data_IF_513504708776
#
_entry.id   IF_513504708776
#
_cell.length_a   1.000
_cell.length_b   1.000
_cell.length_c   1.000
_cell.angle_alpha   90.00
_cell.angle_beta   90.00
_cell.angle_gamma   90.00
#
_symmetry.space_group_name_H-M   'P 1'
#
loop_
_entity.id
_entity.type
_entity.pdbx_description
1 polymer ?
#
# COMPACT_ATOMS: atom_id res chain seq x y z
N UNK A 1 -2.17 -21.53 24.64
CA UNK A 1 -2.45 -20.72 24.23
C UNK A 1 -1.78 -19.34 23.68
N UNK A 2 -0.79 -18.61 23.00
CA UNK A 2 -0.57 -17.33 23.40
C UNK A 2 -1.47 -16.38 22.92
N UNK A 3 -1.80 -15.26 23.75
CA UNK A 3 -2.83 -14.46 23.88
C UNK A 3 -2.44 -13.38 22.68
N UNK A 4 -3.68 -12.96 22.05
CA UNK A 4 -3.35 -13.35 20.66
C UNK A 4 -3.07 -11.04 19.80
N UNK A 5 -3.84 -10.83 20.63
CA UNK A 5 -3.29 -9.18 19.70
C UNK A 5 -2.80 -8.17 20.74
N UNK A 6 -2.62 -7.89 22.03
CA UNK A 6 -1.91 -7.33 22.95
C UNK A 6 -0.79 -7.00 22.67
N UNK A 7 -0.04 -7.78 21.75
CA UNK A 7 1.91 -8.21 22.72
C UNK A 7 2.69 -7.88 20.98
N UNK A 8 1.89 -8.01 20.31
CA UNK A 8 2.66 -8.00 18.55
C UNK A 8 3.57 -6.79 18.17
N UNK A 9 3.78 -5.90 19.08
CA UNK A 9 4.42 -4.30 19.28
C UNK A 9 4.62 -4.13 20.86
N UNK A 10 5.14 -5.15 21.47
CA UNK A 10 5.73 -4.89 22.72
C UNK A 10 7.15 -4.81 22.50
N UNK A 11 7.31 -3.58 23.16
CA UNK A 11 8.57 -3.43 22.83
C UNK A 11 9.30 -2.73 21.59
N UNK A 12 8.61 -2.26 20.92
CA UNK A 12 8.39 -1.36 19.74
C UNK A 12 7.77 -0.49 19.49
N UNK A 13 7.02 0.14 21.13
CA UNK A 13 6.94 1.15 20.92
C UNK A 13 7.19 2.15 21.95
N UNK A 14 7.38 3.15 22.14
CA UNK A 14 7.59 3.89 23.63
C UNK A 14 6.91 5.15 23.51
N UNK A 15 5.93 5.39 25.06
CA UNK A 15 5.06 6.66 25.41
C UNK A 15 6.32 7.89 25.02
N UNK A 16 5.36 9.10 24.45
CA UNK A 16 5.52 10.27 24.75
C UNK A 16 5.61 11.03 26.09
N UNK A 17 5.80 12.00 26.54
CA UNK A 17 5.55 12.55 27.96
C UNK A 17 4.06 13.08 27.50
N UNK A 18 3.50 13.48 26.45
CA UNK A 18 2.12 13.42 26.19
C UNK A 18 1.37 12.42 26.01
N UNK A 19 1.71 11.25 27.08
CA UNK A 19 0.78 9.66 26.80
C UNK A 19 1.07 9.24 24.84
N UNK A 20 1.41 9.76 23.94
CA UNK A 20 1.18 9.38 22.46
C UNK A 20 2.24 7.95 22.52
N UNK A 21 1.94 6.77 21.96
CA UNK A 21 2.48 5.84 21.24
C UNK A 21 3.33 6.29 20.17
N UNK A 22 4.57 6.43 19.99
CA UNK A 22 5.60 6.14 18.52
C UNK A 22 6.41 5.20 19.00
N UNK A 23 6.93 4.54 17.93
CA UNK A 23 7.82 3.42 16.90
C UNK A 23 8.88 3.85 17.91
N UNK A 24 10.02 2.98 18.55
CA UNK A 24 11.34 3.17 19.07
C UNK A 24 12.29 3.59 18.12
N UNK A 25 12.00 2.58 16.73
CA UNK A 25 13.10 2.29 15.76
C UNK A 25 13.98 1.05 16.05
N UNK A 26 13.39 -0.28 16.77
CA UNK A 26 13.40 -1.38 16.89
C UNK A 26 12.77 -2.18 15.93
N UNK A 27 13.46 -3.03 14.85
CA UNK A 27 12.93 -3.90 14.04
C UNK A 27 12.85 -5.14 14.84
N UNK A 28 11.42 -5.92 14.45
CA UNK A 28 11.26 -7.22 15.14
C UNK A 28 10.62 -7.95 13.78
N UNK A 29 11.18 -9.46 13.30
CA UNK A 29 11.55 -10.08 11.90
C UNK A 29 10.15 -11.48 12.51
N UNK A 30 9.10 -10.96 12.09
CA UNK A 30 8.46 -12.12 12.39
C UNK A 30 8.00 -13.72 11.16
N UNK A 31 8.82 -14.34 11.72
CA UNK A 31 8.49 -15.23 10.62
C UNK A 31 7.53 -16.34 10.51
N UNK A 32 6.82 -16.60 11.48
CA UNK A 32 5.34 -17.24 11.58
C UNK A 32 4.74 -16.15 10.63
N UNK A 33 4.14 -14.54 10.64
CA UNK A 33 3.37 -13.98 9.97
C UNK A 33 3.77 -14.23 8.49
N UNK A 34 5.14 -14.07 8.17
CA UNK A 34 5.69 -14.31 6.85
C UNK A 34 5.39 -16.02 6.24
N UNK A 35 5.18 -16.60 6.86
CA UNK A 35 4.86 -18.28 5.84
C UNK A 35 3.50 -18.51 6.06
N UNK A 36 2.39 -17.75 7.01
CA UNK A 36 0.98 -17.30 7.12
C UNK A 36 0.18 -17.45 5.35
N UNK A 37 0.87 -16.88 4.67
CA UNK A 37 0.12 -17.10 2.84
C UNK A 37 0.21 -18.35 2.42
N UNK A 38 1.21 -19.19 2.83
CA UNK A 38 1.60 -20.18 2.27
C UNK A 38 0.36 -21.37 2.67
N UNK A 39 -0.49 -21.37 3.46
CA UNK A 39 -1.41 -22.27 3.98
C UNK A 39 -3.09 -21.71 3.24
N UNK A 40 -2.74 -20.21 3.20
CA UNK A 40 -4.09 -19.72 2.35
C UNK A 40 -4.32 -20.05 1.14
N UNK A 41 -5.64 -21.08 0.78
CA UNK A 41 -6.31 -21.22 -0.30
C UNK A 41 -6.68 -20.60 -1.06
N UNK A 42 -7.65 -19.40 -0.70
CA UNK A 42 -8.63 -18.53 -1.64
C UNK A 42 -7.78 -17.60 -1.48
N UNK A 43 -7.48 -16.83 -3.54
CA UNK A 43 -7.29 -15.47 -3.72
C UNK A 43 -7.43 -14.54 -2.64
N UNK A 44 -6.45 -13.67 -2.07
CA UNK A 44 -5.94 -12.53 -1.35
C UNK A 44 -5.18 -11.46 -1.91
N UNK A 45 -5.84 -10.11 -2.22
CA UNK A 45 -4.75 -9.14 -2.06
C UNK A 45 -4.50 -8.77 -0.47
N UNK A 46 -2.68 -8.91 -0.71
CA UNK A 46 -2.00 -8.87 0.96
C UNK A 46 -1.27 -7.89 0.80
N UNK A 47 -1.82 -6.86 1.50
CA UNK A 47 -0.67 -5.85 1.89
C UNK A 47 0.33 -6.01 3.12
N UNK A 48 1.85 -5.77 2.39
CA UNK A 48 2.89 -6.20 3.26
C UNK A 48 3.25 -5.31 3.75
N UNK A 49 3.37 -5.67 5.23
CA UNK A 49 4.20 -4.74 6.31
C UNK A 49 3.72 -3.80 6.07
N UNK A 50 1.80 -3.31 6.66
CA UNK A 50 1.16 -2.33 6.89
C UNK A 50 1.65 -1.39 8.14
N UNK A 51 2.27 -1.89 9.25
CA UNK A 51 2.97 -0.78 10.37
C UNK A 51 4.48 -0.64 10.04
N UNK A 52 4.97 -1.48 9.38
CA UNK A 52 7.01 -1.22 8.80
C UNK A 52 7.14 -1.37 7.93
N UNK A 53 8.59 -0.80 7.47
CA UNK A 53 9.05 -0.69 5.99
C UNK A 53 9.95 -1.90 5.74
N UNK A 54 9.50 -2.81 4.24
CA UNK A 54 10.22 -4.32 4.10
C UNK A 54 11.81 -3.65 4.03
N UNK A 55 11.94 -2.42 3.30
CA UNK A 55 13.18 -2.02 2.97
C UNK A 55 14.02 -1.25 3.82
N UNK A 56 13.79 -1.15 5.21
CA UNK A 56 14.44 -0.62 6.13
C UNK A 56 15.79 -0.92 6.21
N UNK A 57 16.57 0.05 6.53
CA UNK A 57 17.91 -0.56 6.45
C UNK A 57 18.34 -1.52 7.61
N UNK A 58 17.86 -1.53 8.58
CA UNK A 58 18.06 -2.58 9.66
C UNK A 58 17.34 -4.16 9.27
N UNK A 59 16.66 -4.01 8.31
CA UNK A 59 16.12 -5.60 7.67
C UNK A 59 17.38 -6.30 7.20
N UNK A 60 17.60 -7.28 7.10
CA UNK A 60 18.67 -8.09 6.31
C UNK A 60 18.28 -8.44 5.62
N UNK A 61 18.98 -9.07 4.12
CA UNK A 61 18.79 -9.01 2.89
C UNK A 61 18.19 -10.74 3.27
N UNK A 62 18.52 -11.28 3.74
CA UNK A 62 18.21 -12.85 3.78
C UNK A 62 16.42 -12.95 4.10
N UNK A 63 15.89 -11.60 4.85
CA UNK A 63 14.71 -12.01 5.09
C UNK A 63 13.53 -11.34 3.92
N UNK A 64 14.43 -10.22 3.62
CA UNK A 64 14.07 -10.02 2.44
C UNK A 64 13.58 -11.00 1.04
N UNK A 65 14.56 -11.73 0.86
CA UNK A 65 14.69 -12.90 0.38
C UNK A 65 13.34 -13.74 0.47
N UNK A 66 13.44 -14.45 2.15
CA UNK A 66 12.27 -15.54 2.09
C UNK A 66 11.06 -14.76 1.94
N UNK A 67 10.90 -13.20 2.32
CA UNK A 67 9.85 -12.77 1.74
C UNK A 67 9.29 -12.88 0.81
N UNK A 68 10.39 -11.95 -0.15
CA UNK A 68 10.00 -13.07 -1.73
C UNK A 68 9.73 -14.09 -1.94
N UNK A 69 10.49 -14.87 -1.88
CA UNK A 69 10.32 -16.38 -1.99
C UNK A 69 9.08 -17.05 -1.45
N UNK A 70 8.20 -16.23 -0.32
CA UNK A 70 6.91 -17.26 0.04
C UNK A 70 5.92 -16.20 -0.87
N UNK A 71 5.95 -15.02 -1.48
CA UNK A 71 5.36 -14.63 -2.51
C UNK A 71 5.58 -14.95 -3.70
N UNK A 72 6.96 -15.00 -4.38
CA UNK A 72 6.37 -15.97 -5.45
C UNK A 72 6.05 -17.64 -5.44
N UNK A 73 5.81 -18.26 -4.55
CA UNK A 73 5.37 -19.80 -3.91
C UNK A 73 4.29 -19.63 -4.10
N UNK A 74 3.43 -18.42 -3.60
CA UNK A 74 2.13 -18.15 -4.06
C UNK A 74 1.47 -17.22 -4.82
N UNK A 75 1.15 -17.94 -6.11
CA UNK A 75 0.90 -16.93 -7.02
C UNK A 75 -0.91 -16.98 -6.99
N UNK A 76 -1.18 -17.66 -6.43
CA UNK A 76 -2.93 -16.90 -6.45
C UNK A 76 -3.67 -15.95 -5.50
N UNK A 77 -2.30 -15.49 -5.04
CA UNK A 77 -2.39 -14.00 -4.32
C UNK A 77 -1.83 -12.98 -4.74
N UNK A 78 -2.45 -11.87 -4.72
CA UNK A 78 -1.61 -10.33 -5.11
C UNK A 78 -0.80 -9.94 -4.08
N UNK A 79 0.40 -9.73 -3.84
CA UNK A 79 1.11 -8.69 -2.79
C UNK A 79 1.45 -7.41 -2.98
N UNK A 80 0.89 -6.56 -2.29
CA UNK A 80 1.17 -4.94 -2.61
C UNK A 80 2.32 -4.68 -1.37
N UNK A 81 3.48 -4.24 -1.79
CA UNK A 81 4.96 -3.83 -1.26
C UNK A 81 5.04 -2.34 -1.18
N UNK A 82 4.69 -1.72 -0.15
CA UNK A 82 4.93 0.16 0.12
C UNK A 82 6.29 -0.12 0.84
N UNK A 83 6.80 1.06 0.53
CA UNK A 83 8.13 1.20 1.20
C UNK A 83 7.78 2.94 0.75
N UNK A 84 8.53 3.80 1.82
CA UNK A 84 9.17 4.93 1.71
C UNK A 84 10.86 5.13 1.20
N UNK A 85 11.47 3.93 1.00
CA UNK A 85 12.34 4.06 0.72
C UNK A 85 13.10 3.38 -0.38
N UNK A 86 12.39 3.37 -1.64
CA UNK A 86 12.51 3.12 -3.20
C UNK A 86 14.07 3.03 -3.04
N UNK A 87 15.07 3.94 -2.92
CA UNK A 87 16.55 3.74 -3.43
C UNK A 87 16.59 2.70 -2.63
N UNK A 88 16.61 2.01 -1.26
CA UNK A 88 16.86 0.45 -1.12
C UNK A 88 16.48 -0.43 -2.12
N UNK A 89 15.06 -0.75 -2.24
CA UNK A 89 14.15 -1.29 -2.64
C UNK A 89 15.25 -1.12 -4.24
N UNK A 90 15.38 -0.50 -5.04
CA UNK A 90 16.11 -0.59 -6.21
C UNK A 90 17.31 -1.20 -6.30
N UNK A 91 18.29 -0.64 -5.05
CA UNK A 91 19.62 -1.23 -4.95
C UNK A 91 19.43 -2.98 -4.92
N UNK A 92 18.71 -3.18 -4.14
CA UNK A 92 18.44 -5.00 -4.09
C UNK A 92 17.70 -5.73 -5.32
N UNK A 93 16.98 -4.55 -5.94
CA UNK A 93 15.92 -5.49 -6.68
C UNK A 93 16.70 -6.50 -7.62
N UNK A 94 17.68 -6.56 -8.52
CA UNK A 94 18.44 -7.61 -9.21
C UNK A 94 19.05 -8.62 -8.24
N UNK A 95 18.55 -8.70 -7.01
CA UNK A 95 18.96 -9.68 -6.03
C UNK A 95 17.40 -10.78 -5.55
N UNK A 96 16.60 -10.21 -6.34
CA UNK A 96 14.74 -11.21 -5.84
C UNK A 96 14.60 -11.00 -7.08
N UNK A 97 13.33 -12.11 -6.94
CA UNK A 97 12.84 -12.17 -8.27
C UNK A 97 11.69 -11.98 -7.98
N UNK A 98 11.34 -11.34 -9.00
CA UNK A 98 9.43 -10.43 -9.29
C UNK A 98 8.48 -10.95 -10.13
N UNK A 99 7.69 -12.24 -9.59
CA UNK A 99 6.46 -12.73 -9.80
C UNK A 99 5.58 -11.60 -10.61
N UNK A 100 4.38 -12.08 -11.00
CA UNK A 100 3.81 -10.70 -11.49
C UNK A 100 2.12 -10.70 -10.56
N UNK A 101 2.75 -11.25 -9.81
CA UNK A 101 1.72 -11.46 -8.52
C UNK A 101 2.03 -10.41 -7.23
N UNK A 102 3.79 -9.54 -7.59
CA UNK A 102 4.23 -9.07 -6.51
C UNK A 102 4.23 -7.39 -7.22
N UNK A 103 3.26 -6.59 -6.50
CA UNK A 103 3.08 -5.33 -6.70
C UNK A 103 4.23 -4.66 -6.06
N UNK A 104 4.68 -3.69 -6.56
CA UNK A 104 5.74 -2.61 -5.77
C UNK A 104 4.99 -1.09 -6.39
N UNK A 105 5.25 -0.51 -4.49
CA UNK A 105 4.11 0.39 -4.47
C UNK A 105 5.33 1.60 -3.84
N UNK A 106 5.44 2.96 -3.63
CA UNK A 106 6.10 3.85 -2.92
C UNK A 106 5.07 5.30 -2.36
N UNK A 107 5.09 5.58 -1.74
CA UNK A 107 4.56 6.72 -0.79
C UNK A 107 5.07 8.02 -1.55
N UNK A 108 4.31 8.67 -1.92
CA UNK A 108 4.25 10.18 -2.09
C UNK A 108 3.21 11.33 -1.57
N UNK A 109 3.77 11.72 -0.75
CA UNK A 109 2.89 12.65 0.59
C UNK A 109 2.96 14.18 -0.16
N UNK A 110 3.93 14.61 -1.03
CA UNK A 110 4.27 15.82 -1.38
C UNK A 110 5.09 16.07 -2.19
N UNK A 111 4.81 17.38 -2.95
CA UNK A 111 5.91 17.16 -4.34
C UNK A 111 7.37 17.05 -4.17
N UNK A 112 7.58 16.84 -3.17
CA UNK A 112 9.45 16.64 -3.00
C UNK A 112 9.75 15.07 -2.93
N UNK A 113 8.94 14.36 -3.07
CA UNK A 113 9.13 13.21 -2.62
C UNK A 113 9.01 12.74 -4.34
N UNK A 114 9.28 13.42 -5.53
CA UNK A 114 9.04 13.14 -6.81
C UNK A 114 10.11 12.03 -7.10
N UNK A 115 11.64 11.98 -6.53
CA UNK A 115 12.94 11.48 -6.72
C UNK A 115 11.75 9.99 -6.61
N UNK A 116 10.95 9.72 -5.83
CA UNK A 116 10.51 8.47 -5.04
C UNK A 116 10.19 7.49 -6.73
N UNK A 117 9.24 8.12 -7.36
CA UNK A 117 8.60 7.75 -8.15
C UNK A 117 9.78 7.60 -9.19
N UNK A 118 10.69 8.53 -9.41
CA UNK A 118 11.85 8.29 -10.76
C UNK A 118 12.45 6.52 -10.00
N UNK A 119 12.41 6.48 -9.13
CA UNK A 119 13.48 5.54 -8.78
C UNK A 119 12.54 3.86 -8.78
N UNK A 120 10.99 4.02 -8.34
CA UNK A 120 10.14 3.09 -8.35
C UNK A 120 10.22 2.13 -10.24
N UNK A 121 10.38 3.68 -10.68
CA UNK A 121 10.09 3.08 -12.45
C UNK A 121 11.30 2.70 -12.97
N UNK A 122 12.13 2.39 -12.17
CA UNK A 122 13.98 1.28 -12.53
C UNK A 122 13.18 0.26 -11.65
N UNK A 123 12.42 0.02 -10.73
CA UNK A 123 11.84 -1.59 -10.15
C UNK A 123 11.90 -2.83 -11.28
N UNK A 124 12.04 -3.55 -11.60
CA UNK A 124 11.24 -4.93 -12.69
C UNK A 124 10.29 -5.00 -12.27
N UNK A 125 9.26 -4.27 -11.30
CA UNK A 125 7.83 -4.90 -10.92
C UNK A 125 6.92 -5.14 -11.92
N UNK A 126 6.36 -5.79 -12.32
CA UNK A 126 5.03 -6.05 -12.95
C UNK A 126 3.98 -4.70 -12.88
N UNK A 127 3.72 -4.73 -11.88
CA UNK A 127 2.58 -3.20 -11.78
C UNK A 127 3.15 -2.36 -10.59
N UNK A 128 3.79 -1.03 -11.16
CA UNK A 128 4.33 -0.67 -9.77
C UNK A 128 3.14 0.88 -9.67
N UNK A 129 3.38 0.88 -8.02
CA UNK A 129 1.70 2.09 -7.59
C UNK A 129 2.25 2.64 -6.94
N UNK A 130 1.39 3.84 -7.01
CA UNK A 130 1.95 4.96 -5.90
C UNK A 130 0.83 5.27 -5.00
N UNK A 131 1.33 5.44 -3.84
CA UNK A 131 0.11 6.06 -2.58
C UNK A 131 0.54 6.96 -2.04
N UNK A 132 -0.25 7.68 -2.46
CA UNK A 132 -0.60 9.45 -1.90
C UNK A 132 -1.18 9.26 -0.54
N UNK A 133 -1.00 8.56 0.11
CA UNK A 133 -1.42 8.69 1.63
C UNK A 133 0.00 8.35 2.76
N UNK A 134 -0.41 9.74 3.69
CA UNK A 134 -1.22 10.96 3.69
C UNK A 134 -1.50 11.97 2.73
N UNK A 135 -2.19 12.08 1.62
CA UNK A 135 -2.06 13.89 0.77
C UNK A 135 -1.60 14.37 1.56
N UNK A 136 -0.30 15.44 1.75
CA UNK A 136 -0.38 16.74 2.03
C UNK A 136 -0.15 17.89 1.62
N UNK A 137 -0.44 18.08 0.06
CA UNK A 137 0.25 19.11 -0.69
C UNK A 137 -0.03 18.93 -2.00
N UNK A 138 0.09 19.51 -2.85
CA UNK A 138 -0.36 19.50 -4.40
C UNK A 138 0.55 18.35 -5.05
N UNK A 139 0.45 17.97 -6.40
CA UNK A 139 1.01 16.74 -6.32
C UNK A 139 1.10 17.37 -8.54
N UNK A 140 1.01 18.50 -8.71
CA UNK A 140 1.79 18.90 -9.85
C UNK A 140 2.26 17.92 -10.92
N UNK A 141 1.69 18.07 -12.28
CA UNK A 141 2.73 16.96 -13.24
C UNK A 141 3.21 16.25 -12.84
N UNK A 142 3.34 14.85 -12.15
CA UNK A 142 3.37 13.51 -11.83
C UNK A 142 4.07 13.02 -12.70
N UNK A 143 5.18 11.87 -12.35
CA UNK A 143 5.81 11.43 -13.61
C UNK A 143 5.07 10.43 -13.88
N UNK A 144 3.83 10.03 -14.08
CA UNK A 144 3.19 8.80 -14.36
C UNK A 144 3.74 7.86 -15.25
N UNK A 145 4.22 7.90 -16.08
CA UNK A 145 5.19 6.85 -16.83
C UNK A 145 5.55 5.82 -16.56
N UNK A 146 5.24 4.37 -17.06
CA UNK A 146 5.07 3.15 -16.55
C UNK A 146 5.07 3.01 -14.75
N UNK A 147 3.92 3.46 -14.68
CA UNK A 147 3.06 3.23 -12.88
C UNK A 147 1.51 3.22 -13.50
N UNK A 148 1.10 2.18 -13.02
CA UNK A 148 0.21 1.59 -13.38
C UNK A 148 -1.36 1.49 -12.57
N UNK A 149 -1.03 2.18 -11.10
CA UNK A 149 -2.41 2.72 -10.15
C UNK A 149 -1.75 3.43 -9.24
N UNK A 150 -2.46 4.84 -8.80
CA UNK A 150 -2.59 5.81 -7.98
C UNK A 150 -3.50 5.69 -7.10
N UNK A 151 -3.19 5.30 -5.74
CA UNK A 151 -4.16 5.33 -4.41
C UNK A 151 -3.90 6.77 -4.07
N UNK A 152 -5.08 7.44 -3.51
CA UNK A 152 -5.30 8.79 -2.58
C UNK A 152 -6.03 8.55 -1.56
N UNK A 153 -5.61 9.14 -0.44
CA UNK A 153 -5.81 9.14 0.78
C UNK A 153 -5.91 10.47 1.72
N UNK A 154 -6.48 10.93 2.87
CA UNK A 154 -6.13 11.74 3.95
C UNK A 154 -5.74 10.87 4.90
N UNK A 155 -5.05 11.76 5.97
CA UNK A 155 -4.32 11.34 7.23
C UNK A 155 -5.61 11.03 8.25
N UNK A 156 -5.52 10.49 8.78
CA UNK A 156 -6.20 9.34 9.59
C UNK A 156 -5.88 9.40 11.41
N UNK A 157 -6.77 9.93 11.77
CA UNK A 157 -6.20 10.01 13.64
C UNK A 157 -6.16 11.29 14.50
N UNK A 158 -6.40 11.55 15.43
CA UNK A 158 -5.53 12.48 16.39
C UNK A 158 -4.85 13.82 15.76
N UNK A 159 -5.23 14.65 15.23
CA UNK A 159 -4.06 15.81 15.34
C UNK A 159 -3.67 15.53 13.75
N UNK A 160 -4.83 14.94 12.82
CA UNK A 160 -4.44 14.44 11.09
C UNK A 160 -4.79 15.81 10.49
N UNK A 161 -4.04 16.01 9.42
CA UNK A 161 -3.67 17.20 8.53
C UNK A 161 -4.87 17.33 7.84
N UNK A 162 -5.05 18.53 7.43
CA UNK A 162 -6.29 18.22 6.12
C UNK A 162 -5.94 18.12 5.24
N UNK A 163 -7.06 17.58 4.30
CA UNK A 163 -6.52 17.10 3.08
C UNK A 163 -7.66 18.33 1.68
N UNK A 164 -6.96 18.99 0.85
CA UNK A 164 -8.09 19.37 0.34
C UNK A 164 -8.41 18.90 -1.15
N UNK A 165 -9.45 19.11 -1.73
CA UNK A 165 -10.30 18.08 -2.79
C UNK A 165 -9.80 18.72 -3.73
N UNK A 166 -8.88 19.81 -4.48
CA UNK A 166 -8.28 20.49 -5.18
C UNK A 166 -7.35 19.54 -5.58
N UNK A 167 -6.57 19.36 -4.70
CA UNK A 167 -5.07 18.30 -4.65
C UNK A 167 -5.93 16.93 -5.55
N UNK A 168 -6.27 16.56 -4.64
CA UNK A 168 -7.45 14.88 -5.17
C UNK A 168 -7.90 14.76 -6.71
N UNK A 169 -8.89 16.24 -7.40
CA UNK A 169 -9.18 16.34 -8.52
C UNK A 169 -7.87 16.06 -9.55
N UNK A 170 -7.27 17.01 -9.11
CA UNK A 170 -5.82 17.06 -9.84
C UNK A 170 -4.89 15.92 -10.00
N UNK A 171 -4.93 15.29 -8.98
CA UNK A 171 -4.41 13.76 -9.42
C UNK A 171 -5.54 12.89 -9.86
N UNK A 172 -6.31 13.19 -10.12
CA UNK A 172 -7.49 12.02 -10.83
C UNK A 172 -7.63 12.36 -12.46
N UNK A 173 -7.16 13.98 -12.77
CA UNK A 173 -7.01 14.48 -13.94
C UNK A 173 -6.18 14.33 -14.51
N UNK A 174 -4.73 14.09 -13.38
CA UNK A 174 -3.52 13.54 -14.24
C UNK A 174 -3.64 11.85 -14.81
N UNK A 175 -4.29 10.87 -13.76
CA UNK A 175 -4.78 9.76 -13.84
C UNK A 175 -5.15 9.56 -15.59
N UNK A 176 -6.38 10.33 -15.16
CA UNK A 176 -7.33 10.18 -16.76
C UNK A 176 -6.73 10.39 -18.04
N UNK A 177 -5.90 11.77 -17.83
CA UNK A 177 -4.94 12.10 -19.28
C UNK A 177 -3.70 10.66 -19.86
N UNK A 178 -3.46 9.73 -18.47
CA UNK A 178 -2.60 8.72 -18.97
C UNK A 178 -2.87 7.68 -18.63
N UNK A 179 -4.46 7.31 -18.72
CA UNK A 179 -4.95 5.95 -18.29
C UNK A 179 -4.20 5.32 -17.76
N UNK A 180 -3.99 5.80 -16.68
CA UNK A 180 -3.60 5.22 -14.91
C UNK A 180 -4.74 5.31 -14.26
N UNK A 181 -5.42 4.20 -13.87
CA UNK A 181 -6.16 3.66 -12.36
C UNK A 181 -6.12 4.90 -11.37
N UNK A 182 -7.60 5.50 -10.99
CA UNK A 182 -7.18 6.10 -9.94
C UNK A 182 -8.53 5.66 -9.04
N UNK A 183 -7.86 5.37 -7.85
CA UNK A 183 -8.20 4.61 -6.20
C UNK A 183 -8.49 5.81 -5.30
N UNK A 184 -10.13 6.30 -4.72
CA UNK A 184 -9.79 7.34 -3.72
C UNK A 184 -10.28 6.55 -2.46
N UNK A 185 -9.12 6.29 -1.52
CA UNK A 185 -9.37 5.92 -0.11
C UNK A 185 -10.43 6.29 0.62
N UNK A 186 -10.07 7.50 1.12
CA UNK A 186 -10.60 8.03 2.17
C UNK A 186 -10.03 9.52 2.23
N UNK A 187 -11.19 10.46 2.97
CA UNK A 187 -10.47 12.05 3.07
C UNK A 187 -9.69 11.79 4.17
N UNK A 188 -10.02 11.05 5.27
CA UNK A 188 -9.17 10.92 6.57
C UNK A 188 -9.95 11.87 7.64
N UNK A 189 -9.21 12.49 8.44
CA UNK A 189 -9.38 12.80 9.56
C UNK A 189 -9.60 12.15 11.09
N UNK A 190 -10.30 13.34 11.84
CA UNK A 190 -10.54 12.29 13.36
C UNK A 190 -11.19 11.49 12.96
N UNK A 191 -12.29 11.55 12.32
CA UNK A 191 -13.35 10.66 12.31
C UNK A 191 -13.49 9.86 11.47
N UNK A 192 -12.38 9.30 10.89
CA UNK A 192 -12.05 9.11 8.96
C UNK A 192 -13.66 8.31 8.48
N UNK A 193 -14.14 7.63 9.26
CA UNK A 193 -15.55 6.94 9.25
C UNK A 193 -16.45 7.90 8.41
N UNK A 194 -16.40 8.84 9.18
CA UNK A 194 -17.74 9.98 8.81
C UNK A 194 -17.40 10.68 7.58
N UNK A 195 -16.12 11.09 7.38
CA UNK A 195 -15.70 11.84 6.44
C UNK A 195 -15.83 10.85 4.85
N UNK A 196 -16.14 9.84 4.70
CA UNK A 196 -16.17 9.19 3.97
C UNK A 196 -15.33 8.82 2.77
N UNK A 197 -15.48 8.62 1.77
CA UNK A 197 -14.94 7.74 0.38
C UNK A 197 -15.37 8.55 -0.98
N UNK A 198 -16.26 9.64 -0.63
CA UNK A 198 -17.25 10.00 -2.34
C UNK A 198 -16.03 11.23 -2.57
N UNK A 199 -15.81 11.44 -3.88
CA UNK A 199 -15.48 12.58 -4.17
C UNK A 199 -16.42 12.55 -5.97
N UNK A 200 -16.81 14.06 -5.51
CA UNK A 200 -17.88 14.42 -6.22
C UNK A 200 -19.33 13.55 -6.52
N UNK A 201 -19.78 13.16 -5.34
CA UNK A 201 -20.80 12.40 -5.37
C UNK A 201 -20.72 10.83 -5.60
N UNK A 202 -19.50 10.14 -5.70
CA UNK A 202 -19.47 9.10 -5.98
C UNK A 202 -17.72 8.24 -5.42
N UNK A 203 -17.77 6.65 -5.86
CA UNK A 203 -16.63 6.35 -5.14
C UNK A 203 -15.91 5.74 -6.54
N UNK A 204 -14.61 5.64 -6.29
CA UNK A 204 -13.50 5.83 -6.87
C UNK A 204 -12.43 4.71 -6.63
N UNK A 205 -12.86 3.30 -6.85
CA UNK A 205 -12.29 1.97 -6.92
C UNK A 205 -11.47 1.10 -7.87
N UNK A 206 -11.15 1.99 -8.83
CA UNK A 206 -10.45 1.62 -10.30
C UNK A 206 -8.83 0.66 -9.24
N UNK A 207 -8.95 -0.35 -10.23
CA UNK A 207 -7.42 -0.73 -10.53
C UNK A 207 -6.91 -1.52 -11.46
N UNK A 208 -5.27 -1.93 -10.90
CA UNK A 208 -4.53 -2.58 -12.55
C UNK A 208 -5.44 -3.69 -12.96
N UNK A 209 -5.54 -4.13 -13.93
CA UNK A 209 -5.89 -4.77 -14.73
C UNK A 209 -7.21 -6.36 -14.31
N UNK A 210 -6.83 -7.24 -14.95
CA UNK A 210 -7.58 -8.54 -14.31
C UNK A 210 -7.65 -8.73 -13.07
N UNK A 211 -8.56 -7.76 -12.22
CA UNK A 211 -8.79 -7.91 -10.96
C UNK A 211 -9.90 -7.14 -10.35
N UNK A 212 -9.82 -6.14 -11.32
CA UNK A 212 -11.29 -5.39 -11.51
C UNK A 212 -12.32 -6.70 -12.18
N UNK A 213 -11.77 -7.58 -12.95
CA UNK A 213 -13.27 -8.31 -13.50
C UNK A 213 -13.13 -9.39 -12.68
N UNK A 214 -12.04 -9.85 -11.87
CA UNK A 214 -12.47 -10.81 -10.74
C UNK A 214 -13.51 -10.12 -9.42
N UNK A 215 -13.21 -8.78 -9.31
CA UNK A 215 -14.10 -8.49 -8.09
C UNK A 215 -15.25 -8.28 -8.39
N UNK A 216 -15.31 -8.27 -9.56
CA UNK A 216 -16.74 -8.24 -10.04
C UNK A 216 -17.28 -9.11 -10.35
N UNK A 217 -16.75 -10.43 -10.59
CA UNK A 217 -17.12 -11.77 -10.67
C UNK A 217 -17.72 -12.05 -9.32
N UNK A 218 -16.58 -11.81 -8.61
CA UNK A 218 -16.94 -12.00 -6.73
C UNK A 218 -18.18 -11.92 -6.26
N UNK A 219 -18.31 -10.18 -6.99
CA UNK A 219 -19.58 -9.75 -6.07
C UNK A 219 -20.69 -10.09 -7.04
N UNK A 220 -21.12 -10.37 -8.32
CA UNK A 220 -21.84 -11.13 -9.03
C UNK A 220 -22.34 -12.71 -8.26
N UNK A 221 -21.12 -13.17 -8.32
CA UNK A 221 -21.35 -14.74 -7.62
C UNK A 221 -21.80 -14.71 -6.27
N UNK A 222 -21.29 -13.81 -5.38
CA UNK A 222 -22.28 -13.23 -3.82
C UNK A 222 -23.40 -12.98 -4.14
N UNK A 223 -23.72 -12.16 -4.75
CA UNK A 223 -25.34 -11.20 -4.91
C UNK A 223 -26.07 -12.53 -5.83
N UNK A 224 -25.78 -13.76 -6.29
CA UNK A 224 -26.50 -15.05 -7.08
C UNK A 224 -27.03 -15.93 -5.63
N UNK A 225 -26.00 -16.04 -4.55
CA UNK A 225 -25.87 -17.04 -3.74
C UNK A 225 -26.93 -16.19 -2.15
N UNK A 226 -27.52 -15.06 -2.35
CA UNK A 226 -28.19 -14.33 -1.06
C UNK A 226 -29.52 -14.54 -1.84
N UNK A 227 -29.73 -14.99 -3.19
CA UNK A 227 -31.34 -15.14 -3.61
C UNK A 227 -31.74 -16.65 -3.65
N UNK A 228 -31.69 -17.41 -2.60
CA UNK A 228 -31.92 -18.51 -2.38
C UNK A 228 -32.07 -19.11 -1.38
#
# INVERSE_FOLDING_TARGET
MPNKTGDKYGGLAKKLRSGRPVFNGKIQLDYDALEAPLSWRLPRIIFVNSMSDLFHESVPMSFIRRVFDVMNRCPQHTFQVLTKRPERALEVASKLEWAKNIWMGTSVETKEYYERIRLLQQIPAHVRFLSCEPLLGPLPRMPLKGIHWVIVGGESGPGSRPMQGTWVLQIKEQCEKKDVPFFFKQWGGVRKKEAGRELNGQTWDEMPGNQVEQAKNERASNRSKILV
#
